data_IF_892393286543
#
_entry.id   IF_892393286543
#
_cell.length_a   1.000
_cell.length_b   1.000
_cell.length_c   1.000
_cell.angle_alpha   90.00
_cell.angle_beta   90.00
_cell.angle_gamma   90.00
#
_symmetry.space_group_name_H-M   'P 1'
#
loop_
_entity.id
_entity.type
_entity.pdbx_description
1 polymer ?
#
# COMPACT_ATOMS: atom_id res chain seq x y z
N UNK A 1 -26.51 -59.95 -6.95
CA UNK A 1 -26.06 -58.82 -6.19
C UNK A 1 -27.39 -58.11 -6.50
N UNK A 2 -28.18 -57.96 -5.48
CA UNK A 2 -29.70 -57.06 -5.56
C UNK A 2 -29.75 -55.68 -5.81
N UNK A 3 -31.04 -55.41 -6.53
CA UNK A 3 -31.12 -54.00 -7.51
C UNK A 3 -30.44 -52.68 -6.47
N UNK A 4 -31.14 -53.28 -4.67
CA UNK A 4 -30.51 -51.94 -3.85
C UNK A 4 -29.20 -52.07 -3.85
N UNK A 5 -28.41 -53.30 -3.89
CA UNK A 5 -26.83 -52.75 -3.12
C UNK A 5 -26.62 -51.90 -5.13
N UNK A 6 -26.84 -52.58 -6.16
CA UNK A 6 -26.37 -51.49 -7.00
C UNK A 6 -26.57 -50.08 -6.98
N UNK A 7 -27.85 -49.55 -6.61
CA UNK A 7 -28.41 -48.38 -6.37
C UNK A 7 -27.29 -47.44 -5.03
N UNK A 8 -27.16 -48.57 -4.39
CA UNK A 8 -26.17 -47.39 -3.22
C UNK A 8 -25.23 -47.69 -3.37
N UNK A 9 -24.26 -48.08 -4.61
CA UNK A 9 -23.07 -48.36 -4.65
C UNK A 9 -23.02 -47.03 -5.57
N UNK A 10 -23.84 -46.78 -6.91
CA UNK A 10 -24.16 -45.89 -7.70
C UNK A 10 -23.98 -44.30 -7.13
N UNK A 11 -25.02 -44.09 -6.49
CA UNK A 11 -25.44 -43.18 -5.02
C UNK A 11 -23.66 -42.36 -4.18
N UNK A 12 -22.98 -43.40 -4.11
CA UNK A 12 -21.65 -43.52 -3.19
C UNK A 12 -20.88 -42.72 -4.64
N UNK A 13 -20.84 -43.59 -5.40
CA UNK A 13 -19.80 -43.04 -6.34
C UNK A 13 -19.69 -41.81 -6.67
N UNK A 14 -21.31 -41.55 -6.76
CA UNK A 14 -21.83 -40.03 -7.85
C UNK A 14 -21.30 -38.98 -6.71
N UNK A 15 -21.49 -39.27 -5.23
CA UNK A 15 -20.98 -38.28 -4.23
C UNK A 15 -19.47 -38.21 -4.29
N UNK A 16 -18.93 -39.40 -4.69
CA UNK A 16 -17.39 -39.04 -4.27
C UNK A 16 -17.21 -38.19 -5.69
N UNK A 17 -17.71 -38.30 -6.54
CA UNK A 17 -16.86 -37.46 -7.89
C UNK A 17 -17.72 -36.04 -7.44
N UNK A 18 -19.02 -35.94 -7.02
CA UNK A 18 -19.46 -34.40 -6.97
C UNK A 18 -18.28 -33.95 -5.30
N UNK A 19 -18.06 -34.22 -4.99
CA UNK A 19 -16.56 -33.77 -3.73
C UNK A 19 -15.11 -33.96 -4.33
N UNK A 20 -15.08 -34.46 -5.04
CA UNK A 20 -13.92 -34.69 -5.85
C UNK A 20 -13.35 -33.61 -6.79
N UNK A 21 -14.81 -33.21 -7.32
CA UNK A 21 -14.81 -31.63 -7.75
C UNK A 21 -15.34 -30.68 -7.09
N UNK A 22 -16.60 -30.31 -6.02
CA UNK A 22 -16.85 -29.78 -5.69
C UNK A 22 -15.56 -29.06 -4.74
N UNK A 23 -14.61 -29.62 -4.12
CA UNK A 23 -13.98 -29.03 -3.13
C UNK A 23 -13.00 -28.31 -3.59
N UNK A 24 -12.08 -28.63 -5.07
CA UNK A 24 -11.44 -28.10 -5.66
C UNK A 24 -11.73 -26.85 -6.32
N UNK A 25 -13.05 -27.30 -6.92
CA UNK A 25 -13.75 -25.82 -7.35
C UNK A 25 -13.92 -24.86 -6.01
N UNK A 26 -14.68 -25.06 -5.22
CA UNK A 26 -14.63 -24.38 -4.04
C UNK A 26 -13.49 -23.56 -3.31
N UNK A 27 -12.24 -24.37 -3.52
CA UNK A 27 -10.52 -23.86 -2.98
C UNK A 27 -10.64 -23.03 -4.34
N UNK A 28 -10.56 -22.98 -5.44
CA UNK A 28 -10.37 -22.30 -6.33
C UNK A 28 -10.95 -20.85 -6.26
N UNK A 29 -12.36 -20.67 -6.45
CA UNK A 29 -13.23 -19.99 -6.14
C UNK A 29 -13.14 -18.92 -4.55
N UNK A 30 -12.42 -19.27 -3.52
CA UNK A 30 -11.78 -18.60 -2.59
C UNK A 30 -10.64 -17.96 -2.79
N UNK A 31 -9.84 -18.60 -3.28
CA UNK A 31 -8.10 -18.10 -4.03
C UNK A 31 -8.24 -17.02 -4.95
N UNK A 32 -9.49 -17.12 -5.93
CA UNK A 32 -9.89 -16.04 -6.36
C UNK A 32 -10.29 -15.04 -6.17
N UNK A 33 -11.48 -14.71 -4.94
CA UNK A 33 -11.66 -14.16 -4.26
C UNK A 33 -10.39 -13.24 -3.24
N UNK A 34 -9.54 -14.28 -2.59
CA UNK A 34 -8.29 -13.57 -1.60
C UNK A 34 -8.00 -12.97 -3.34
N UNK A 35 -7.26 -13.25 -4.14
CA UNK A 35 -6.65 -12.39 -5.23
C UNK A 35 -7.08 -11.48 -5.94
N UNK A 36 -8.68 -10.77 -6.07
CA UNK A 36 -9.53 -10.08 -6.57
C UNK A 36 -8.95 -9.09 -5.30
N UNK A 37 -9.13 -9.59 -4.46
CA UNK A 37 -9.39 -8.53 -3.09
C UNK A 37 -7.97 -7.71 -2.73
N UNK A 38 -7.00 -8.69 -2.66
CA UNK A 38 -5.83 -8.26 -2.67
C UNK A 38 -5.30 -7.59 -3.92
N UNK A 39 -5.25 -7.65 -5.16
CA UNK A 39 -5.07 -6.92 -6.25
C UNK A 39 -6.11 -5.32 -6.04
N UNK A 40 -7.20 -5.22 -5.63
CA UNK A 40 -7.73 -3.83 -5.44
C UNK A 40 -7.33 -3.14 -4.25
N UNK A 41 -6.45 -3.46 -3.59
CA UNK A 41 -5.52 -2.70 -2.61
C UNK A 41 -4.43 -2.23 -3.08
N UNK A 42 -3.62 -3.27 -3.87
CA UNK A 42 -2.70 -3.31 -4.63
C UNK A 42 -2.05 -1.41 -4.85
N UNK A 43 -3.07 -0.73 -5.54
CA UNK A 43 -2.93 0.81 -6.30
C UNK A 43 -2.72 1.34 -4.70
N UNK A 44 -3.36 1.43 -3.50
CA UNK A 44 -3.39 1.65 -2.34
C UNK A 44 -1.89 2.09 -1.71
N UNK A 45 -1.73 0.55 -1.37
CA UNK A 45 -0.08 0.05 -0.84
C UNK A 45 1.13 0.61 -1.54
N UNK A 46 0.72 0.83 -3.00
CA UNK A 46 1.70 1.81 -3.55
C UNK A 46 1.50 3.08 -2.90
N UNK A 47 0.23 3.61 -3.44
CA UNK A 47 -0.14 5.36 -3.20
C UNK A 47 0.73 6.05 -1.77
N UNK A 48 0.47 4.77 -0.53
CA UNK A 48 1.02 5.34 0.21
C UNK A 48 2.36 5.10 0.72
N UNK A 49 3.06 3.95 -0.01
CA UNK A 49 4.53 3.92 0.01
C UNK A 49 5.11 5.55 -0.63
N UNK A 50 4.99 5.78 -1.79
CA UNK A 50 4.68 6.54 -2.77
C UNK A 50 4.93 8.00 -1.87
N UNK A 51 3.50 8.53 -1.02
CA UNK A 51 3.50 9.15 -0.60
C UNK A 51 4.75 9.75 0.77
N UNK A 52 5.11 8.21 1.39
CA UNK A 52 5.87 8.16 2.65
C UNK A 52 7.21 8.14 1.93
N UNK A 53 7.58 8.49 0.38
CA UNK A 53 8.53 8.40 -0.01
C UNK A 53 9.03 9.88 -0.07
N UNK A 54 7.95 10.51 -0.95
CA UNK A 54 7.42 11.96 -1.35
C UNK A 54 8.04 12.66 0.15
N UNK A 55 7.23 12.56 1.34
CA UNK A 55 7.38 12.82 1.99
C UNK A 55 9.10 13.17 3.02
N UNK A 56 9.58 12.25 2.90
CA UNK A 56 10.91 12.07 3.39
C UNK A 56 11.81 12.53 2.20
N UNK A 57 11.85 12.65 1.19
CA UNK A 57 12.71 13.25 -0.10
C UNK A 57 12.44 14.67 0.57
N UNK A 58 10.57 15.30 0.96
CA UNK A 58 10.86 16.33 0.47
C UNK A 58 11.46 17.13 2.09
N UNK A 59 11.58 16.78 3.30
CA UNK A 59 11.74 16.48 4.59
C UNK A 59 13.71 16.60 4.09
N UNK A 60 14.14 15.85 3.42
CA UNK A 60 15.67 16.31 3.13
C UNK A 60 16.04 17.27 2.47
N UNK A 61 15.41 17.56 1.67
CA UNK A 61 15.35 18.57 0.57
C UNK A 61 15.09 20.20 1.38
N UNK A 62 14.38 20.57 2.43
CA UNK A 62 13.85 21.53 2.98
C UNK A 62 14.21 21.59 4.97
N UNK A 63 15.41 21.28 4.99
CA UNK A 63 16.00 20.86 6.73
C UNK A 63 14.58 20.37 7.84
N UNK A 64 14.18 19.18 7.25
CA UNK A 64 13.26 18.70 7.89
C UNK A 64 11.78 19.21 8.17
N UNK A 65 11.50 20.40 7.57
CA UNK A 65 10.31 20.91 7.20
C UNK A 65 8.74 20.48 6.99
N UNK A 66 8.24 19.73 8.10
CA UNK A 66 7.34 19.35 7.11
C UNK A 66 6.09 19.91 5.71
N UNK A 67 5.58 19.25 4.94
CA UNK A 67 4.84 19.95 4.03
C UNK A 67 3.85 20.55 4.12
N UNK A 68 2.99 21.98 3.33
CA UNK A 68 1.87 22.74 4.36
C UNK A 68 0.87 22.08 3.43
N UNK A 69 0.88 21.32 2.37
CA UNK A 69 -0.29 20.94 1.58
C UNK A 69 0.22 20.44 0.49
N UNK A 70 -0.36 19.24 -0.76
CA UNK A 70 -0.46 18.90 -1.89
C UNK A 70 0.28 19.80 -2.57
N UNK A 71 -0.42 21.21 -2.54
CA UNK A 71 0.45 22.18 -3.74
C UNK A 71 2.10 21.99 -3.44
N UNK A 72 2.51 21.59 -2.23
CA UNK A 72 4.14 22.09 -2.05
C UNK A 72 5.10 20.95 -2.20
N UNK A 73 4.16 19.33 -1.81
CA UNK A 73 4.22 18.24 -2.96
C UNK A 73 4.59 18.23 -4.00
N UNK A 74 3.85 18.83 -4.70
CA UNK A 74 3.72 18.35 -6.29
C UNK A 74 4.50 20.11 -6.69
N UNK A 75 4.67 20.90 -6.40
CA UNK A 75 5.72 21.90 -6.73
C UNK A 75 7.11 21.10 -6.90
N UNK A 76 7.48 20.57 -5.35
CA UNK A 76 8.63 19.72 -5.31
C UNK A 76 8.84 18.85 -5.81
N UNK A 77 8.28 17.99 -6.10
CA UNK A 77 8.09 16.56 -7.31
C UNK A 77 8.06 16.84 -8.77
N UNK A 78 7.46 17.96 -8.93
CA UNK A 78 8.03 18.76 -10.86
C UNK A 78 9.30 19.14 -10.95
N UNK A 79 10.23 19.81 -10.05
CA UNK A 79 11.21 20.80 -9.72
C UNK A 79 12.30 19.18 -9.85
N UNK A 80 11.95 18.20 -8.66
CA UNK A 80 13.06 16.91 -8.62
C UNK A 80 12.63 15.86 -9.68
N UNK A 81 11.74 15.96 -10.65
CA UNK A 81 11.35 15.14 -11.38
C UNK A 81 11.39 13.88 -11.54
N UNK A 82 12.78 12.97 -12.01
CA UNK A 82 12.52 11.61 -12.30
C UNK A 82 13.52 11.11 -11.29
N UNK A 83 14.14 12.04 -10.23
CA UNK A 83 15.09 12.30 -8.85
C UNK A 83 14.65 11.27 -7.91
N UNK A 84 12.94 11.33 -8.08
CA UNK A 84 12.08 10.40 -7.06
C UNK A 84 11.38 9.37 -7.53
N UNK A 85 11.73 8.59 -7.25
CA UNK A 85 11.59 6.79 -7.71
C UNK A 85 10.04 6.92 -7.01
N UNK A 86 9.36 7.20 -7.91
CA UNK A 86 7.78 6.65 -7.39
C UNK A 86 7.40 5.20 -7.94
N UNK A 87 7.46 4.10 -7.51
CA UNK A 87 7.30 2.75 -7.86
C UNK A 87 5.65 2.36 -8.26
N UNK A 88 4.64 3.24 -7.71
CA UNK A 88 3.95 2.82 -8.18
C UNK A 88 3.07 3.55 -9.49
N UNK A 89 3.95 4.23 -9.97
CA UNK A 89 3.90 4.71 -11.63
C UNK A 89 4.17 3.58 -12.68
N UNK A 90 3.39 3.96 -13.57
CA UNK A 90 4.24 3.31 -14.97
C UNK A 90 5.85 2.98 -15.08
N UNK A 91 6.65 2.31 -15.29
CA UNK A 91 7.48 2.80 -15.99
C UNK A 91 7.71 2.68 -17.18
N UNK A 92 8.26 3.38 -18.12
CA UNK A 92 9.29 4.62 -17.56
C UNK A 92 8.57 6.19 -16.76
N UNK A 93 9.28 6.42 -15.93
CA UNK A 93 8.51 7.51 -14.75
C UNK A 93 8.27 9.08 -15.72
N UNK A 94 8.58 9.48 -16.58
CA UNK A 94 8.62 10.72 -17.24
C UNK A 94 7.49 11.47 -17.59
N UNK A 95 6.61 10.72 -17.52
CA UNK A 95 5.37 11.43 -18.82
C UNK A 95 4.22 11.57 -17.55
N UNK A 96 4.71 10.92 -16.86
CA UNK A 96 2.68 10.19 -15.67
C UNK A 96 2.72 10.91 -14.67
N UNK A 97 3.76 11.56 -13.85
CA UNK A 97 4.34 11.97 -12.60
C UNK A 97 3.09 12.78 -11.88
N UNK A 98 2.44 13.68 -12.77
CA UNK A 98 1.36 14.41 -12.66
C UNK A 98 0.33 13.49 -12.38
N UNK A 99 0.16 12.45 -12.81
CA UNK A 99 -1.00 11.73 -13.26
C UNK A 99 -0.82 10.91 -11.92
N UNK A 100 0.05 10.21 -11.18
CA UNK A 100 0.74 8.94 -10.34
C UNK A 100 0.43 10.37 -9.00
N UNK A 101 0.92 11.46 -8.87
CA UNK A 101 0.32 12.97 -7.76
C UNK A 101 -1.14 12.78 -7.58
N UNK A 102 -1.55 13.18 -8.75
CA UNK A 102 -3.12 12.71 -8.38
C UNK A 102 -3.75 11.33 -7.88
N UNK A 103 -3.46 10.07 -8.27
CA UNK A 103 -3.88 8.69 -8.32
C UNK A 103 -3.47 8.87 -6.36
N UNK A 104 -2.27 9.37 -6.24
CA UNK A 104 -1.81 9.38 -4.51
C UNK A 104 -2.90 10.15 -3.73
N UNK A 105 -3.33 11.43 -4.53
CA UNK A 105 -4.40 12.14 -3.29
C UNK A 105 -5.23 11.38 -3.35
N UNK A 106 -5.95 10.69 -4.39
CA UNK A 106 -7.41 10.02 -4.24
C UNK A 106 -7.09 9.10 -3.47
N UNK A 107 -6.09 8.34 -3.30
CA UNK A 107 -5.75 6.79 -2.72
C UNK A 107 -5.54 6.85 -1.22
N UNK A 108 -4.80 8.41 -0.73
CA UNK A 108 -4.29 8.24 0.73
C UNK A 108 -4.40 9.56 1.04
N UNK A 109 -4.44 10.20 2.20
CA UNK A 109 -5.03 11.34 3.05
C UNK A 109 -2.90 11.27 3.66
N UNK A 110 -2.40 12.54 3.67
CA UNK A 110 -1.69 13.02 4.64
C UNK A 110 -2.12 14.15 5.73
N UNK A 111 -1.92 13.79 6.67
CA UNK A 111 -1.75 14.83 7.95
C UNK A 111 -1.26 16.11 7.84
N UNK A 112 -1.78 17.46 7.30
CA UNK A 112 -0.29 18.18 7.07
C UNK A 112 -0.34 19.08 8.48
N UNK A 113 -0.94 18.80 9.80
CA UNK A 113 -0.74 19.17 10.48
C UNK A 113 0.17 18.33 11.59
N UNK A 114 0.79 17.14 11.31
CA UNK A 114 2.06 16.68 11.83
C UNK A 114 2.83 17.06 12.21
N UNK A 115 3.40 16.74 13.52
CA UNK A 115 4.36 17.52 13.78
C UNK A 115 5.84 16.77 14.03
N UNK A 116 6.66 16.98 12.90
CA UNK A 116 8.09 16.22 12.78
C UNK A 116 9.09 15.84 14.13
N UNK A 117 9.25 17.16 14.97
CA UNK A 117 9.60 17.27 16.49
C UNK A 117 9.04 16.07 17.41
N UNK A 118 7.75 15.51 17.10
CA UNK A 118 7.33 14.52 17.99
C UNK A 118 6.68 13.20 17.05
N UNK A 119 7.04 12.99 16.33
CA UNK A 119 6.91 11.94 15.68
C UNK A 119 6.22 10.39 16.19
N UNK A 120 6.47 10.25 17.55
CA UNK A 120 5.57 9.19 18.28
C UNK A 120 4.39 9.49 18.17
N UNK A 121 3.64 10.38 18.09
CA UNK A 121 2.43 11.31 18.23
C UNK A 121 1.18 11.13 17.47
N UNK A 122 1.79 10.72 16.07
CA UNK A 122 1.01 10.62 14.81
C UNK A 122 0.82 9.96 13.41
N UNK A 123 0.20 10.10 12.74
CA UNK A 123 0.06 8.70 11.85
C UNK A 123 -0.12 9.72 10.39
N UNK A 124 1.24 10.14 9.94
CA UNK A 124 1.48 11.10 8.70
C UNK A 124 0.85 10.65 7.78
N UNK A 125 0.63 9.61 7.43
CA UNK A 125 -0.08 9.08 5.89
C UNK A 125 -1.54 7.92 6.60
N UNK A 126 -2.60 8.28 6.28
CA UNK A 126 -3.84 7.66 6.32
C UNK A 126 -4.11 6.89 4.75
N UNK A 127 -5.21 6.04 5.04
CA UNK A 127 -5.66 5.51 3.50
C UNK A 127 -6.85 6.57 3.62
N UNK A 128 -7.54 6.72 2.12
CA UNK A 128 -8.71 7.48 1.30
C UNK A 128 -9.64 8.19 3.04
N UNK A 129 -9.92 6.96 3.58
CA UNK A 129 -10.79 6.80 4.54
C UNK A 129 -10.62 7.12 5.60
N UNK A 130 -9.46 7.65 5.90
CA UNK A 130 -8.73 7.55 7.43
C UNK A 130 -8.27 6.84 8.29
N UNK A 131 -8.34 5.67 7.73
CA UNK A 131 -7.68 4.17 8.66
C UNK A 131 -6.40 4.44 8.25
N UNK A 132 -5.26 3.43 8.73
CA UNK A 132 -4.00 2.85 8.60
C UNK A 132 -4.23 2.56 7.43
N UNK A 133 -3.07 2.89 6.40
CA UNK A 133 -3.21 2.46 4.68
C UNK A 133 -2.47 1.15 4.78
N UNK A 134 -3.15 -0.07 3.86
CA UNK A 134 -2.34 -0.84 3.60
C UNK A 134 -1.10 -1.33 3.40
N UNK A 135 -0.11 -1.49 4.47
CA UNK A 135 1.29 -2.15 4.16
C UNK A 135 1.74 -3.07 3.63
N UNK A 136 1.87 -3.15 2.06
CA UNK A 136 2.24 -4.59 1.58
C UNK A 136 3.86 -4.61 1.35
N UNK A 137 4.42 -3.42 1.73
CA UNK A 137 5.80 -3.69 1.74
C UNK A 137 6.75 -3.16 2.87
N UNK A 138 6.71 -1.55 2.77
CA UNK A 138 7.03 -0.82 4.03
C UNK A 138 6.03 0.38 4.17
N UNK A 139 5.72 0.12 5.48
CA UNK A 139 5.02 1.35 5.86
C UNK A 139 5.83 2.81 5.72
N UNK A 140 4.43 3.37 5.15
CA UNK A 140 4.54 4.51 4.91
C UNK A 140 5.16 5.21 6.33
N UNK A 141 4.34 5.52 7.59
CA UNK A 141 4.59 5.81 8.88
C UNK A 141 6.01 5.80 9.24
N UNK A 142 6.40 4.15 9.28
CA UNK A 142 7.78 4.06 9.40
C UNK A 142 8.75 4.80 8.82
N UNK A 143 8.78 4.99 7.88
CA UNK A 143 9.83 5.18 6.83
C UNK A 143 9.83 6.43 7.36
N UNK A 144 8.68 7.34 7.52
CA UNK A 144 9.06 9.08 7.93
C UNK A 144 9.33 8.80 9.50
N UNK A 145 9.08 8.31 10.35
CA UNK A 145 9.60 7.89 11.77
C UNK A 145 11.43 7.01 11.91
N UNK A 146 11.34 6.51 10.88
CA UNK A 146 12.93 5.92 11.02
C UNK A 146 13.77 7.36 10.38
N UNK A 147 12.88 7.87 9.22
CA UNK A 147 14.24 9.39 8.89
C UNK A 147 14.21 10.40 10.11
N UNK A 148 13.14 10.73 10.82
CA UNK A 148 13.08 11.54 11.96
C UNK A 148 13.75 10.76 13.44
N UNK A 149 13.82 9.73 13.24
CA UNK A 149 14.71 9.08 14.34
C UNK A 149 16.14 9.63 14.28
N UNK A 150 16.74 9.22 12.18
CA UNK A 150 17.90 9.16 12.34
C UNK A 150 18.80 10.64 12.24
N UNK A 151 17.50 11.51 12.18
CA UNK A 151 18.30 13.10 12.26
C UNK A 151 18.28 13.51 13.30
N UNK A 152 17.50 12.79 14.69
CA UNK A 152 17.83 13.36 16.39
C UNK A 152 19.15 12.31 16.55
N UNK A 153 19.68 11.09 16.21
CA UNK A 153 20.60 11.08 16.18
C UNK A 153 21.75 11.48 15.86
N UNK A 154 21.69 12.00 14.58
CA UNK A 154 22.90 12.98 14.07
C UNK A 154 23.22 14.42 14.83
N UNK A 155 22.04 14.78 15.77
CA UNK A 155 21.96 15.71 16.45
C UNK A 155 23.02 15.90 17.66
N UNK A 156 22.43 14.60 18.02
CA UNK A 156 23.70 14.37 19.77
C UNK A 156 24.90 13.77 19.50
N UNK A 157 25.32 13.19 18.33
CA UNK A 157 26.56 12.66 17.76
C UNK A 157 27.55 13.93 17.75
N UNK A 158 26.61 15.51 17.26
CA UNK A 158 27.67 16.34 16.87
C UNK A 158 27.76 17.18 18.07
N UNK A 159 27.47 17.33 19.30
CA UNK A 159 27.91 18.12 20.33
C UNK A 159 28.95 17.57 21.20
#
# INVERSE_FOLDING_TARGET
MSDKEARSTIRTQLAIVLLAIGIPLAGAGVWALVMLSTWRHVPEAYAAWDAGTLLVAYMQANDDRWPAGWGELAAFAAEQGAAIQLRGGQYPPSDRYEARLAEIKNLVKIDWDFDPTAPAAGIPVTNAEGGPPLALWEDPNEMVREYLASRVELADEGE
#
